data_IF_955763281998
#
_entry.id   IF_955763281998
#
_cell.length_a   1.000
_cell.length_b   1.000
_cell.length_c   1.000
_cell.angle_alpha   90.00
_cell.angle_beta   90.00
_cell.angle_gamma   90.00
#
_symmetry.space_group_name_H-M   'P 1'
#
loop_
_entity.id
_entity.type
_entity.pdbx_description
1 polymer ?
#
# COMPACT_ATOMS: atom_id res chain seq x y z
N UNK A 1 10.91 -8.62 14.64
CA UNK A 1 11.17 -9.49 13.54
C UNK A 1 10.17 -9.95 12.47
N UNK A 2 10.03 -9.57 11.30
CA UNK A 2 8.74 -10.06 10.06
C UNK A 2 9.12 -11.25 10.33
N UNK A 3 8.88 -12.84 10.50
CA UNK A 3 9.15 -13.82 9.97
C UNK A 3 9.37 -14.09 8.47
N UNK A 4 10.13 -14.64 7.73
CA UNK A 4 10.63 -14.91 6.60
C UNK A 4 9.71 -15.99 5.96
N UNK A 5 8.77 -17.02 6.36
CA UNK A 5 8.21 -17.76 6.64
C UNK A 5 6.38 -17.44 6.38
N UNK A 6 6.34 -15.86 7.07
CA UNK A 6 5.26 -15.40 7.02
C UNK A 6 4.80 -14.79 5.53
N UNK A 7 5.84 -13.92 5.20
CA UNK A 7 6.57 -13.33 4.19
C UNK A 7 6.39 -14.33 2.78
N UNK A 8 6.97 -15.26 2.74
CA UNK A 8 6.92 -15.98 1.90
C UNK A 8 5.22 -16.56 1.22
N UNK A 9 4.55 -16.64 2.75
CA UNK A 9 2.73 -17.79 2.40
C UNK A 9 2.39 -16.33 1.83
N UNK A 10 2.63 -15.27 2.56
CA UNK A 10 1.75 -14.42 2.09
C UNK A 10 1.65 -13.94 0.34
N UNK A 11 2.83 -14.00 -0.01
CA UNK A 11 3.14 -13.66 -1.64
C UNK A 11 2.30 -14.47 -2.42
N UNK A 12 1.64 -15.22 -2.55
CA UNK A 12 1.13 -16.05 -3.56
C UNK A 12 -0.41 -15.15 -3.30
N UNK A 13 -0.78 -14.81 -1.96
CA UNK A 13 -2.13 -13.18 -1.95
C UNK A 13 -1.97 -12.18 -2.27
N UNK A 14 -0.43 -11.20 -2.26
CA UNK A 14 0.00 -10.56 -3.10
C UNK A 14 -0.21 -10.36 -4.71
N UNK A 15 -0.16 -11.63 -5.29
CA UNK A 15 0.49 -11.86 -6.48
C UNK A 15 -0.97 -11.78 -7.44
N UNK A 16 -2.06 -11.93 -6.82
CA UNK A 16 -3.56 -12.13 -7.12
C UNK A 16 -4.29 -10.81 -7.07
N UNK A 17 -3.24 -9.83 -6.15
CA UNK A 17 -4.30 -8.28 -6.04
C UNK A 17 -3.43 -7.41 -6.75
N UNK A 18 -2.15 -7.80 -7.97
CA UNK A 18 -1.95 -6.86 -8.30
C UNK A 18 -2.40 -6.31 -9.50
N UNK A 19 -2.16 -5.37 -10.30
CA UNK A 19 -2.52 -4.54 -11.65
C UNK A 19 -3.94 -4.68 -11.60
N UNK A 20 -4.66 -4.55 -10.39
CA UNK A 20 -6.46 -4.76 -9.83
C UNK A 20 -6.71 -2.99 -10.09
N UNK A 21 -7.97 -2.21 -10.58
CA UNK A 21 -8.37 -1.16 -10.24
C UNK A 21 -9.31 -0.83 -8.97
N UNK A 22 -9.32 0.20 -8.78
CA UNK A 22 -9.93 0.41 -7.42
C UNK A 22 -10.17 1.48 -7.38
N UNK A 23 -11.29 2.35 -6.28
CA UNK A 23 -11.37 3.53 -6.20
C UNK A 23 -11.36 3.90 -4.79
N UNK A 24 -10.86 5.28 -4.28
CA UNK A 24 -10.55 5.79 -2.61
C UNK A 24 -11.74 5.75 -2.45
N UNK A 25 -12.14 5.04 -1.10
CA UNK A 25 -13.58 5.28 -0.63
C UNK A 25 -13.35 6.17 0.80
N UNK A 26 -12.21 6.19 1.21
CA UNK A 26 -11.61 6.71 1.82
C UNK A 26 -10.03 7.12 2.16
N UNK A 27 -9.41 8.46 3.12
CA UNK A 27 -8.09 8.33 2.81
C UNK A 27 -7.68 9.30 4.12
N UNK A 28 -6.23 9.45 4.73
CA UNK A 28 -5.72 9.72 5.86
C UNK A 28 -4.64 10.12 5.63
N UNK A 29 -3.93 11.21 6.24
CA UNK A 29 -2.40 11.85 5.93
C UNK A 29 -2.12 11.28 7.53
N UNK A 30 -1.21 10.24 7.66
CA UNK A 30 -0.35 10.63 8.59
C UNK A 30 1.05 11.31 8.59
N UNK A 31 1.11 12.33 9.59
CA UNK A 31 2.27 13.12 9.72
C UNK A 31 2.95 12.50 10.95
N UNK A 32 2.49 11.87 11.91
CA UNK A 32 3.19 11.46 12.94
C UNK A 32 3.10 9.39 12.87
N UNK A 33 3.95 8.91 12.01
CA UNK A 33 4.17 7.46 12.16
C UNK A 33 4.27 6.56 13.01
N UNK A 34 3.88 5.43 13.06
CA UNK A 34 5.23 4.57 14.09
C UNK A 34 6.32 4.06 13.80
N UNK A 35 7.02 3.92 14.79
CA UNK A 35 8.57 3.24 14.56
C UNK A 35 8.27 2.02 13.24
N UNK A 36 9.33 2.55 12.50
CA UNK A 36 9.45 1.81 11.07
C UNK A 36 8.79 2.44 9.87
N UNK A 37 8.14 3.71 10.04
CA UNK A 37 7.78 4.29 8.89
C UNK A 37 7.71 5.58 9.13
N UNK A 38 8.95 6.13 9.87
CA UNK A 38 9.32 7.65 9.90
C UNK A 38 9.84 8.03 8.66
N UNK A 39 10.60 7.54 7.75
CA UNK A 39 11.20 7.70 6.82
C UNK A 39 10.41 7.54 5.72
N UNK A 40 8.99 7.72 6.03
CA UNK A 40 8.11 7.62 4.99
C UNK A 40 6.72 8.85 5.43
N UNK A 41 7.24 9.72 6.05
CA UNK A 41 6.64 10.51 7.20
C UNK A 41 6.63 11.96 6.12
N UNK A 42 5.68 12.65 5.43
CA UNK A 42 4.20 12.08 5.79
C UNK A 42 4.00 11.56 4.23
N UNK A 43 2.36 10.07 5.03
CA UNK A 43 2.47 9.39 3.88
C UNK A 43 0.58 9.28 4.01
N UNK A 44 0.06 9.50 3.16
CA UNK A 44 -1.77 8.71 2.59
C UNK A 44 -1.83 7.25 3.19
N UNK A 45 -2.47 7.37 3.46
CA UNK A 45 -3.32 5.98 3.54
C UNK A 45 -4.84 5.76 3.26
N UNK A 46 -5.11 5.33 2.21
CA UNK A 46 -6.54 5.11 1.80
C UNK A 46 -6.83 3.73 1.83
N UNK A 47 -8.86 3.57 1.69
CA UNK A 47 -9.15 2.62 2.11
C UNK A 47 -9.84 2.30 0.21
N UNK A 48 -9.22 1.32 -0.11
CA UNK A 48 -9.66 1.33 -1.71
C UNK A 48 -10.77 0.41 -1.84
N UNK A 49 -11.84 0.30 -3.10
CA UNK A 49 -12.91 -0.76 -3.49
C UNK A 49 -12.52 -1.38 -4.35
N UNK A 50 -11.98 -2.61 -4.95
CA UNK A 50 -11.86 -2.98 -6.41
C UNK A 50 -13.12 -2.99 -6.85
N UNK A 51 -13.28 -3.49 -8.40
CA UNK A 51 -14.86 -3.51 -8.98
C UNK A 51 -15.44 -5.08 -8.59
N UNK A 52 -14.91 -5.88 -7.57
CA UNK A 52 -15.41 -6.96 -6.86
C UNK A 52 -16.04 -6.36 -5.65
N UNK A 53 -16.04 -5.60 -5.48
CA UNK A 53 -16.46 -5.01 -4.33
C UNK A 53 -16.01 -5.01 -2.75
N UNK A 54 -15.06 -5.82 -2.71
CA UNK A 54 -13.56 -5.79 -1.69
C UNK A 54 -13.33 -5.10 -1.50
N UNK A 55 -12.71 -4.53 -0.41
CA UNK A 55 -12.03 -3.40 0.38
C UNK A 55 -10.98 -3.57 0.64
N UNK A 56 -9.63 -3.07 0.52
CA UNK A 56 -8.27 -2.90 0.82
C UNK A 56 -7.98 -1.82 1.62
N UNK A 57 -6.75 -2.07 2.60
CA UNK A 57 -6.13 -0.41 3.16
C UNK A 57 -4.85 -0.65 3.20
N UNK A 58 -4.45 0.12 2.20
CA UNK A 58 -2.94 0.45 2.07
C UNK A 58 -2.90 2.10 1.88
N UNK A 59 -1.35 2.00 1.88
CA UNK A 59 -0.61 3.51 1.05
C UNK A 59 -0.75 3.69 0.25
N UNK A 60 -0.85 4.98 -0.21
CA UNK A 60 -0.96 5.63 -1.91
C UNK A 60 0.71 5.96 -1.67
N UNK A 61 0.89 5.62 -2.96
CA UNK A 61 2.08 6.43 -3.45
C UNK A 61 2.20 6.70 -5.05
N UNK A 62 3.10 7.91 -5.21
CA UNK A 62 2.82 8.19 -6.94
C UNK A 62 1.67 9.34 -6.99
N UNK A 63 1.19 9.76 -6.15
CA UNK A 63 0.19 10.63 -6.44
C UNK A 63 0.03 12.21 -6.30
N UNK A 64 1.38 12.37 -6.17
CA UNK A 64 1.48 13.84 -5.85
C UNK A 64 0.79 14.24 -4.16
N UNK A 65 1.12 15.16 -3.35
CA UNK A 65 0.94 15.68 -2.84
C UNK A 65 -0.77 16.56 -2.71
N UNK A 66 -1.02 17.32 -3.61
CA UNK A 66 -2.43 18.16 -3.92
C UNK A 66 -3.60 18.25 -4.13
N UNK A 67 -3.75 16.33 -4.64
CA UNK A 67 -5.45 16.76 -5.23
C UNK A 67 -5.95 15.20 -4.95
N UNK A 68 -5.70 14.50 -3.93
CA UNK A 68 -6.47 13.36 -3.09
C UNK A 68 -8.21 13.77 -2.87
N UNK A 69 -8.86 12.56 -3.67
CA UNK A 69 -10.46 13.11 -3.79
C UNK A 69 -10.89 11.33 -4.07
N UNK A 70 -11.98 11.66 -2.71
CA UNK A 70 -12.83 10.70 -2.40
C UNK A 70 -13.04 10.17 -4.09
N UNK A 71 -13.63 8.61 -4.22
CA UNK A 71 -13.82 8.50 -5.83
C UNK A 71 -12.79 8.29 -7.07
N UNK A 72 -11.64 8.95 -6.39
CA UNK A 72 -10.49 8.81 -7.72
C UNK A 72 -10.09 7.60 -7.45
N UNK A 73 -10.02 7.34 -9.05
CA UNK A 73 -9.45 5.47 -9.58
C UNK A 73 -7.84 5.20 -9.51
N UNK A 74 -7.43 4.15 -8.63
CA UNK A 74 -6.50 3.88 -8.27
C UNK A 74 -5.72 2.09 -9.24
N UNK A 75 -4.43 1.97 -9.13
CA UNK A 75 -4.47 0.79 -9.49
C UNK A 75 -3.19 0.08 -8.50
N UNK A 76 -3.31 -1.24 -7.75
CA UNK A 76 -2.83 -1.69 -7.06
C UNK A 76 -1.05 -2.13 -7.85
N UNK A 77 -0.10 -1.98 -6.78
CA UNK A 77 1.28 -1.86 -7.27
C UNK A 77 1.69 -2.24 -6.14
N UNK A 78 3.06 -3.34 -7.25
CA UNK A 78 3.82 -4.39 -5.87
C UNK A 78 5.08 -3.06 -5.73
N UNK A 79 5.07 -2.69 -4.25
CA UNK A 79 6.43 -2.25 -3.57
C UNK A 79 7.00 -2.48 -2.23
N UNK A 80 7.75 -2.33 -1.76
CA UNK A 80 8.56 -2.73 -0.79
C UNK A 80 7.69 -1.71 0.42
N UNK A 81 7.81 -2.42 1.60
CA UNK A 81 6.90 -2.23 2.78
C UNK A 81 7.82 -1.71 3.39
N UNK A 82 9.04 -1.85 3.94
CA UNK A 82 9.67 -1.86 4.86
C UNK A 82 11.11 -2.34 4.68
N UNK A 83 12.01 -1.70 5.71
CA UNK A 83 13.48 -1.95 5.50
C UNK A 83 12.94 -2.89 6.46
N UNK A 84 13.96 -4.58 5.66
CA UNK A 84 14.74 -5.71 5.97
C UNK A 84 15.64 -5.54 7.28
N UNK A 85 16.05 -5.97 7.92
CA UNK A 85 17.11 -6.08 8.48
C UNK A 85 18.22 -6.53 7.55
N UNK A 86 19.74 -6.46 8.23
CA UNK A 86 20.95 -6.82 6.96
C UNK A 86 20.82 -8.09 6.36
N UNK A 87 20.49 -9.36 7.00
CA UNK A 87 20.39 -10.44 6.87
C UNK A 87 19.09 -10.98 6.04
N UNK A 88 17.91 -10.11 6.77
CA UNK A 88 16.74 -10.16 6.86
C UNK A 88 16.25 -9.94 5.26
N UNK A 89 14.55 -10.85 4.76
CA UNK A 89 14.37 -10.76 3.68
C UNK A 89 13.15 -9.03 3.38
N UNK A 90 13.30 -9.08 2.23
CA UNK A 90 12.53 -7.30 1.85
C UNK A 90 10.99 -7.79 2.09
N UNK A 91 10.83 -6.86 2.69
CA UNK A 91 9.02 -7.57 2.49
C UNK A 91 8.07 -6.73 1.46
N UNK A 92 7.40 -7.43 0.68
CA UNK A 92 6.92 -6.46 -0.35
C UNK A 92 5.31 -6.69 0.16
N UNK A 93 4.42 -5.89 -0.84
CA UNK A 93 3.02 -5.86 -0.49
C UNK A 93 2.39 -4.60 -1.78
N UNK A 94 1.46 -4.89 -1.31
CA UNK A 94 0.36 -4.08 -2.17
C UNK A 94 0.51 -2.26 -1.65
N UNK A 95 0.46 -1.33 -2.63
CA UNK A 95 -0.23 -0.12 -2.59
C UNK A 95 -0.96 0.04 -3.83
N UNK A 96 -0.89 1.26 -3.65
CA UNK A 96 -2.07 1.70 -4.69
C UNK A 96 -1.60 3.20 -5.26
N UNK A 97 -1.49 3.33 -6.59
CA UNK A 97 -0.88 4.86 -7.23
C UNK A 97 -2.68 4.94 -8.44
N UNK A 98 -2.59 6.19 -8.10
CA UNK A 98 -3.34 7.35 -8.97
C UNK A 98 -3.24 6.39 -10.46
N UNK A 99 -4.47 6.49 -11.10
CA UNK A 99 -4.79 6.18 -12.80
C UNK A 99 -5.15 6.98 -13.20
N UNK A 100 -4.54 8.45 -13.62
CA UNK A 100 -4.83 9.86 -14.13
C UNK A 100 -4.35 10.73 -13.59
#
# INVERSE_FOLDING_TARGET
>A
MISPVKIWRNQKKIQKLLGLEAKIVSFTRVHVPPVGFISQAPYVIIVAEFNSGRRYTAQLVDGGEHHLKIGQKVISVLRKTRDPSEEGVIPYGVKFRPIG
#
